data_IF_897898677641
#
_entry.id   IF_897898677641
#
_cell.length_a   1.000
_cell.length_b   1.000
_cell.length_c   1.000
_cell.angle_alpha   90.00
_cell.angle_beta   90.00
_cell.angle_gamma   90.00
#
_symmetry.space_group_name_H-M   'P 1'
#
loop_
_entity.id
_entity.type
_entity.pdbx_description
1 polymer ?
#
# COMPACT_ATOMS: atom_id res chain seq x y z
N UNK A 1 20.14 10.23 -5.64
CA UNK A 1 19.93 9.38 -4.32
C UNK A 1 18.84 9.76 -3.56
N UNK A 2 17.83 9.21 -3.65
CA UNK A 2 16.26 9.18 -3.26
C UNK A 2 16.15 9.27 -2.28
N UNK A 3 16.80 9.94 -0.53
CA UNK A 3 16.12 9.72 0.55
C UNK A 3 14.91 10.26 0.78
N UNK A 4 13.88 8.87 0.98
CA UNK A 4 12.91 9.17 1.04
C UNK A 4 12.29 9.99 2.25
N UNK A 5 11.76 11.31 2.21
CA UNK A 5 11.25 11.94 3.35
C UNK A 5 9.83 10.59 4.27
N UNK A 6 9.41 9.78 4.49
CA UNK A 6 8.13 9.20 5.08
C UNK A 6 9.04 8.53 6.41
N UNK A 7 8.35 8.63 7.09
CA UNK A 7 8.57 7.82 8.63
C UNK A 7 8.42 6.54 8.01
N UNK A 8 8.70 5.45 8.46
CA UNK A 8 8.25 4.26 8.35
C UNK A 8 8.07 3.87 9.75
N UNK A 9 7.13 3.03 10.70
CA UNK A 9 6.61 2.51 11.71
C UNK A 9 6.52 0.95 11.70
N UNK A 10 7.04 0.41 12.67
CA UNK A 10 7.27 -1.32 12.49
C UNK A 10 6.64 -1.36 13.69
N UNK A 11 5.37 -2.51 14.02
CA UNK A 11 4.97 -2.23 15.29
C UNK A 11 5.77 -3.70 15.94
N UNK A 12 5.93 -3.04 17.38
CA UNK A 12 7.04 -3.75 18.13
C UNK A 12 6.81 -5.32 18.47
N UNK A 13 5.65 -6.14 17.90
CA UNK A 13 5.16 -7.05 17.57
C UNK A 13 5.82 -7.71 16.45
N UNK A 14 6.22 -6.97 15.66
CA UNK A 14 7.66 -7.93 14.65
C UNK A 14 8.59 -8.18 14.62
N UNK A 15 9.09 -9.30 15.19
CA UNK A 15 10.79 -9.10 14.99
C UNK A 15 11.36 -9.41 14.56
N UNK A 16 11.11 -9.62 13.34
CA UNK A 16 11.60 -9.76 11.59
C UNK A 16 10.84 -9.36 10.71
N UNK A 17 11.32 -8.58 9.94
CA UNK A 17 10.49 -7.93 9.01
C UNK A 17 10.45 -8.58 7.47
N UNK A 18 9.62 -9.00 7.05
CA UNK A 18 9.93 -10.16 5.88
C UNK A 18 10.19 -9.19 4.87
N UNK A 19 11.05 -9.70 3.72
CA UNK A 19 12.26 -8.70 3.05
C UNK A 19 10.59 -7.83 1.95
N UNK A 20 9.24 -8.95 1.69
CA UNK A 20 8.61 -8.68 0.66
C UNK A 20 8.06 -6.96 1.33
N UNK A 21 7.62 -7.05 2.71
CA UNK A 21 6.79 -6.05 3.41
C UNK A 21 7.75 -4.99 3.60
N UNK A 22 9.06 -5.03 3.44
CA UNK A 22 9.75 -4.03 3.65
C UNK A 22 10.37 -3.03 2.13
N UNK A 23 10.33 -4.23 1.13
CA UNK A 23 10.48 -3.93 -0.18
C UNK A 23 9.26 -2.96 -0.58
N UNK A 24 8.03 -3.40 0.04
CA UNK A 24 6.55 -2.83 -0.60
C UNK A 24 7.09 -1.23 0.03
N UNK A 25 7.43 -1.26 1.82
CA UNK A 25 7.43 0.21 2.31
C UNK A 25 8.20 1.03 1.40
N UNK A 26 8.99 0.37 1.59
CA UNK A 26 10.40 0.77 0.32
C UNK A 26 9.68 2.10 -0.83
N UNK A 27 9.34 1.29 -1.48
CA UNK A 27 8.83 1.43 -2.84
C UNK A 27 7.70 2.45 -2.48
N UNK A 28 6.73 2.56 -1.15
CA UNK A 28 5.50 3.33 -1.18
C UNK A 28 6.46 4.89 -0.59
N UNK A 29 7.36 4.69 0.05
CA UNK A 29 8.26 5.81 0.89
C UNK A 29 8.77 6.70 -0.54
N UNK A 30 9.06 5.97 -1.93
CA UNK A 30 9.45 6.72 -2.81
C UNK A 30 8.57 7.89 -3.40
N UNK A 31 7.27 7.39 -2.98
CA UNK A 31 6.33 8.12 -3.63
C UNK A 31 6.25 9.36 -3.43
N UNK A 32 6.58 10.00 -3.70
CA UNK A 32 6.75 12.00 -3.17
C UNK A 32 5.36 12.25 -2.01
N UNK A 33 4.38 12.30 -2.22
CA UNK A 33 3.22 12.47 -1.35
C UNK A 33 3.36 11.55 0.04
N UNK A 34 3.71 10.41 -0.22
CA UNK A 34 3.54 9.36 0.85
C UNK A 34 4.63 9.97 2.03
N UNK A 35 4.41 10.32 3.37
CA UNK A 35 5.11 10.49 4.07
C UNK A 35 5.05 9.76 5.76
N UNK A 36 3.92 8.93 5.40
CA UNK A 36 4.02 8.27 6.89
C UNK A 36 3.60 6.75 6.30
N UNK A 37 3.79 5.50 6.60
CA UNK A 37 3.97 4.37 6.58
C UNK A 37 4.16 3.20 8.05
N UNK A 38 2.76 2.88 8.45
CA UNK A 38 2.79 1.99 9.08
C UNK A 38 2.55 0.73 9.01
N UNK A 39 3.46 -0.09 10.01
CA UNK A 39 3.59 -1.26 9.52
C UNK A 39 3.26 -2.31 10.86
N UNK A 40 2.19 -3.29 10.67
CA UNK A 40 1.48 -3.76 12.07
C UNK A 40 1.61 -5.44 11.43
N UNK A 41 1.47 -6.42 12.01
CA UNK A 41 1.49 -7.97 11.82
C UNK A 41 0.19 -8.20 10.91
N UNK A 42 0.17 -8.51 9.40
CA UNK A 42 -0.54 -8.91 8.45
C UNK A 42 -1.03 -7.45 7.76
N UNK A 43 -0.89 -6.33 8.36
CA UNK A 43 -1.29 -4.80 7.86
C UNK A 43 -0.53 -3.83 7.51
N UNK A 44 -0.47 -3.37 6.31
CA UNK A 44 0.56 -2.30 6.16
C UNK A 44 -0.30 -0.96 5.44
N UNK A 45 -0.25 0.44 5.75
CA UNK A 45 -1.23 1.41 5.57
C UNK A 45 0.11 2.58 5.33
N UNK A 46 -0.20 3.19 4.33
CA UNK A 46 0.53 4.31 3.54
C UNK A 46 -0.44 5.53 3.37
N UNK A 47 0.18 6.42 3.96
CA UNK A 47 -0.41 7.90 3.27
C UNK A 47 0.19 8.80 3.50
N UNK A 48 -0.49 10.07 2.50
CA UNK A 48 0.36 11.79 2.78
C UNK A 48 -0.08 12.40 4.53
N UNK A 49 -1.23 11.41 4.85
CA UNK A 49 -1.79 12.18 6.09
C UNK A 49 -1.95 11.11 7.35
N UNK A 50 -1.61 11.60 8.30
CA UNK A 50 -2.46 10.86 9.65
C UNK A 50 -3.49 11.19 10.54
N UNK A 51 -3.88 10.80 11.29
CA UNK A 51 -5.06 10.77 12.10
C UNK A 51 -4.47 11.58 13.62
N UNK A 52 -5.34 12.63 13.79
CA UNK A 52 -5.10 13.97 15.23
C UNK A 52 -5.04 12.80 16.28
N UNK A 53 -4.74 12.43 17.03
CA UNK A 53 -4.87 12.09 18.00
C UNK A 53 -3.26 11.35 18.78
N UNK A 54 -3.09 10.72 19.95
CA UNK A 54 -1.97 10.25 20.42
C UNK A 54 -1.31 9.40 19.58
N UNK A 55 -1.96 8.24 18.65
CA UNK A 55 -1.30 7.12 17.71
C UNK A 55 -1.89 7.67 16.62
N UNK A 56 -0.19 8.14 15.78
CA UNK A 56 -0.77 8.55 14.34
C UNK A 56 -1.10 7.53 13.57
N UNK A 57 -2.41 7.22 12.71
CA UNK A 57 -2.66 6.07 11.89
C UNK A 57 -2.86 6.73 10.43
N UNK A 58 -1.84 6.40 9.71
CA UNK A 58 -1.67 7.20 8.16
C UNK A 58 -3.62 6.82 7.46
N UNK A 59 -4.02 7.96 7.22
CA UNK A 59 -5.40 7.96 6.75
C UNK A 59 -5.14 7.63 5.04
N UNK A 60 -6.00 6.43 5.20
CA UNK A 60 -6.29 5.40 3.86
C UNK A 60 -7.86 5.35 3.46
N UNK A 61 -8.72 6.01 4.45
CA UNK A 61 -9.77 5.58 3.89
C UNK A 61 -10.47 6.62 2.93
N UNK A 62 -10.99 5.97 1.59
CA UNK A 62 -11.85 6.26 0.90
C UNK A 62 -12.90 7.66 0.71
N UNK A 63 -12.67 7.92 -0.14
CA UNK A 63 -13.23 9.35 -0.04
C UNK A 63 -12.82 10.62 0.71
N UNK A 64 -12.03 10.38 1.82
CA UNK A 64 -11.15 11.35 1.90
C UNK A 64 -10.92 12.55 1.16
N UNK A 65 -10.94 14.12 1.35
CA UNK A 65 -10.17 15.08 0.02
C UNK A 65 -9.30 15.75 0.12
N UNK A 66 -7.76 15.22 1.01
CA UNK A 66 -6.99 15.32 0.45
C UNK A 66 -5.89 13.90 0.44
N UNK A 67 -6.35 13.16 1.54
CA UNK A 67 -5.04 12.19 1.76
C UNK A 67 -5.13 11.40 0.67
N UNK A 68 -3.81 11.10 0.17
CA UNK A 68 -3.05 9.96 -0.51
C UNK A 68 -2.72 8.46 -0.42
N UNK A 69 -3.29 7.70 -0.53
CA UNK A 69 -2.99 6.52 0.71
C UNK A 69 -3.07 5.24 0.70
N UNK A 70 -2.70 4.20 0.69
CA UNK A 70 -3.63 2.66 1.02
C UNK A 70 -3.64 1.99 1.80
N UNK A 71 -4.28 1.15 1.98
CA UNK A 71 -4.05 -0.36 3.19
C UNK A 71 -3.97 -1.73 2.71
N UNK A 72 -2.92 -2.62 3.03
CA UNK A 72 -2.61 -3.61 2.82
C UNK A 72 -3.43 -4.92 3.73
N UNK A 73 -3.71 -5.75 3.04
CA UNK A 73 -3.60 -6.76 4.24
C UNK A 73 -3.20 -7.84 3.64
N UNK A 74 -1.40 -8.26 4.53
CA UNK A 74 -0.49 -9.17 4.01
C UNK A 74 -0.68 -10.77 4.78
N UNK A 75 -0.99 -11.32 3.97
CA UNK A 75 -0.80 -13.04 4.03
C UNK A 75 0.51 -13.80 4.11
N UNK A 76 1.09 -13.50 4.91
CA UNK A 76 2.58 -14.37 5.32
C UNK A 76 3.00 -15.63 4.54
N UNK A 77 1.36 -16.70 5.29
CA UNK A 77 1.82 -17.89 5.26
C UNK A 77 1.08 -18.06 3.60
N UNK A 78 0.14 -17.42 3.13
CA UNK A 78 -0.38 -17.67 1.95
C UNK A 78 0.83 -16.55 0.55
N UNK A 79 1.07 -15.92 1.41
CA UNK A 79 2.01 -15.44 0.15
C UNK A 79 1.25 -14.40 -0.34
N UNK A 80 0.10 -13.73 0.27
CA UNK A 80 -0.91 -13.29 -0.69
C UNK A 80 -0.86 -11.49 0.12
N UNK A 81 -1.03 -10.63 -1.67
CA UNK A 81 -1.83 -8.95 -0.63
C UNK A 81 -2.91 -8.93 -1.08
N UNK A 82 -3.65 -8.23 -0.11
CA UNK A 82 -4.97 -7.94 -0.45
C UNK A 82 -4.83 -6.35 -0.58
N UNK A 83 -5.51 -5.86 -1.32
CA UNK A 83 -5.50 -4.34 -1.56
C UNK A 83 -6.85 -4.30 -0.62
N UNK A 84 -6.98 -3.63 0.50
CA UNK A 84 -8.07 -3.15 1.30
C UNK A 84 -8.85 -1.67 1.32
N UNK A 85 -7.86 -0.70 1.24
CA UNK A 85 -8.46 0.80 1.11
C UNK A 85 -7.21 1.58 -0.07
N UNK A 86 -7.95 2.10 -1.06
CA UNK A 86 -7.11 3.32 -1.50
C UNK A 86 -7.84 4.19 -1.47
N UNK A 87 -6.86 5.45 -1.39
CA UNK A 87 -7.63 6.77 -1.85
C UNK A 87 -6.63 7.75 -2.23
N UNK A 88 -6.93 8.34 -3.45
CA UNK A 88 -6.55 8.96 -4.30
C UNK A 88 -6.99 10.30 -4.76
N UNK A 89 -7.35 11.43 -4.39
CA UNK A 89 -7.73 12.32 -5.23
C UNK A 89 -7.27 13.10 -6.00
N UNK A 90 -5.92 12.77 -6.14
CA UNK A 90 -5.10 13.57 -7.41
C UNK A 90 -4.94 12.53 -8.35
N UNK A 91 -5.28 12.60 -10.01
CA UNK A 91 -4.83 11.36 -10.17
C UNK A 91 -3.89 11.06 -11.07
N UNK A 92 -3.76 9.83 -10.81
CA UNK A 92 -2.06 9.00 -10.96
C UNK A 92 -1.68 8.56 -10.07
N UNK A 93 -1.71 8.79 -8.80
CA UNK A 93 -1.52 8.60 -7.40
C UNK A 93 -2.06 6.97 -7.12
N UNK A 94 -3.19 6.90 -7.52
CA UNK A 94 -3.61 5.72 -7.56
C UNK A 94 -2.82 4.40 -7.93
N UNK A 95 -2.13 4.37 -9.64
CA UNK A 95 -1.53 3.85 -9.97
C UNK A 95 0.10 3.81 -9.52
N UNK A 96 0.63 4.81 -9.41
CA UNK A 96 1.97 4.92 -8.31
C UNK A 96 1.97 3.94 -7.22
N UNK A 97 0.74 4.45 -6.48
CA UNK A 97 0.63 3.15 -5.53
C UNK A 97 0.47 1.77 -5.98
N UNK A 98 -0.57 1.07 -6.63
CA UNK A 98 -0.59 -0.34 -7.12
C UNK A 98 0.68 -0.62 -7.51
N UNK A 99 1.49 0.21 -8.65
CA UNK A 99 3.20 0.06 -9.21
C UNK A 99 4.24 -0.58 -7.94
N UNK A 100 4.03 0.54 -6.99
CA UNK A 100 4.63 0.27 -6.02
C UNK A 100 4.52 -1.15 -5.23
N UNK A 101 3.34 -1.39 -5.35
CA UNK A 101 3.26 -2.49 -4.26
C UNK A 101 3.77 -3.99 -5.05
N UNK A 102 3.58 -3.87 -6.28
CA UNK A 102 3.41 -4.85 -7.24
C UNK A 102 4.80 -5.29 -8.02
N UNK A 103 5.15 -4.21 -8.76
CA UNK A 103 6.54 -4.21 -9.91
C UNK A 103 7.65 -5.03 -9.44
N UNK A 104 8.03 -5.20 -7.77
CA UNK A 104 9.08 -5.87 -7.49
C UNK A 104 8.62 -6.89 -6.09
N UNK A 105 7.02 -7.64 -6.68
CA UNK A 105 6.55 -8.40 -5.53
C UNK A 105 7.26 -9.77 -6.33
N UNK A 106 7.58 -10.68 -5.20
CA UNK A 106 8.46 -11.79 -5.73
C UNK A 106 7.72 -12.94 -6.56
N UNK A 107 7.88 -13.70 -7.26
CA UNK A 107 6.97 -14.28 -7.92
C UNK A 107 5.92 -15.27 -7.74
N UNK A 108 6.49 -15.89 -6.07
CA UNK A 108 5.08 -16.53 -5.67
C UNK A 108 4.20 -15.81 -4.95
N UNK A 109 4.58 -14.51 -5.00
CA UNK A 109 3.47 -13.76 -4.25
C UNK A 109 2.86 -13.47 -5.36
N UNK A 110 1.33 -13.29 -4.67
CA UNK A 110 -0.02 -12.60 -5.24
C UNK A 110 -0.68 -11.34 -5.26
N UNK A 111 -1.51 -10.43 -5.77
CA UNK A 111 -2.32 -9.74 -4.81
C UNK A 111 -3.44 -9.84 -5.47
N UNK A 112 -4.76 -9.23 -4.37
CA UNK A 112 -5.98 -9.16 -4.73
C UNK A 112 -7.02 -8.17 -4.64
N UNK A 113 -8.18 -7.76 -5.58
CA UNK A 113 -8.59 -6.79 -5.02
C UNK A 113 -9.98 -7.59 -4.63
N UNK A 114 -10.80 -7.59 -3.83
CA UNK A 114 -12.20 -8.04 -3.38
C UNK A 114 -13.27 -7.52 -4.30
N UNK A 115 -12.94 -6.07 -3.86
CA UNK A 115 -14.16 -5.17 -4.65
C UNK A 115 -13.82 -4.09 -5.11
N UNK A 116 -13.91 -4.11 -6.51
CA UNK A 116 -13.62 -3.30 -7.61
C UNK A 116 -14.83 -2.12 -7.47
N UNK A 117 -14.36 -0.95 -7.02
CA UNK A 117 -15.28 0.01 -7.13
C UNK A 117 -15.24 1.32 -8.00
N UNK A 118 -14.59 1.21 -8.93
CA UNK A 118 -13.34 2.00 -9.30
C UNK A 118 -14.59 2.11 -11.07
N UNK A 119 -14.47 3.07 -12.27
CA UNK A 119 -14.27 2.34 -13.20
C UNK A 119 -13.46 2.32 -14.24
N UNK A 120 -12.81 1.17 -13.96
CA UNK A 120 -12.11 0.11 -14.93
C UNK A 120 -10.62 0.31 -14.33
N UNK A 121 -10.29 1.25 -13.44
CA UNK A 121 -8.99 1.06 -12.99
C UNK A 121 -8.72 -0.15 -12.54
N UNK A 122 -9.05 -0.89 -11.92
CA UNK A 122 -8.49 -1.67 -11.52
C UNK A 122 -8.41 -3.02 -12.54
N UNK A 123 -9.55 -3.22 -13.81
CA UNK A 123 -8.55 -3.70 -14.99
C UNK A 123 -7.55 -3.60 -15.62
N UNK A 124 -7.70 -1.86 -15.41
CA UNK A 124 -6.20 -1.51 -16.16
C UNK A 124 -5.07 -1.88 -15.56
N UNK A 125 -4.69 -1.83 -14.30
CA UNK A 125 -3.78 -2.26 -13.44
C UNK A 125 -3.53 -3.76 -13.38
N UNK A 126 -4.72 -4.73 -13.82
CA UNK A 126 -4.62 -6.26 -13.67
C UNK A 126 -4.05 -6.30 -15.21
N UNK A 127 -4.08 -5.34 -16.25
CA UNK A 127 -3.94 -5.69 -17.53
C UNK A 127 -1.89 -5.37 -17.79
N UNK A 128 -1.33 -4.44 -17.03
CA UNK A 128 -0.26 -4.24 -16.81
C UNK A 128 0.34 -5.50 -15.58
N UNK A 129 -0.55 -5.79 -14.99
CA UNK A 129 0.16 -6.48 -13.70
C UNK A 129 -0.07 -8.38 -13.84
N UNK A 130 -0.01 -8.97 -13.93
CA UNK A 130 0.03 -10.33 -14.04
C UNK A 130 -0.81 -11.23 -13.02
N UNK A 131 -0.01 -10.64 -11.70
CA UNK A 131 -0.08 -11.06 -10.54
C UNK A 131 -1.04 -10.40 -9.61
N UNK A 132 -2.12 -9.43 -10.43
CA UNK A 132 -2.86 -8.97 -9.41
C UNK A 132 -4.49 -9.89 -9.87
N UNK A 133 -5.02 -10.36 -9.32
CA UNK A 133 -6.73 -11.14 -9.31
C UNK A 133 -7.36 -9.73 -8.82
N UNK A 134 -8.74 -9.63 -9.21
CA UNK A 134 -9.93 -9.15 -9.20
C UNK A 134 -10.81 -10.38 -8.86
N UNK A 135 -11.84 -10.45 -7.42
CA UNK A 135 -12.52 -11.13 -7.08
C UNK A 135 -14.12 -10.61 -7.91
#
# INVERSE_FOLDING_TARGET
>A
MGASNATITVSKKIKTLHPVVGNIANNLARIKPIRFIRISPDFLQASSEVTKGRVKIPITKPEHPTAIGLSLIIDLAQKDIHFFEMNSPIKGYGGKMVDAVLNDLAKEWSAVVVMDWSDGFWDRMREKHGNLEIL
#
